data_IF_254075335752
#
_entry.id   IF_254075335752
#
_cell.length_a   1.000
_cell.length_b   1.000
_cell.length_c   1.000
_cell.angle_alpha   90.00
_cell.angle_beta   90.00
_cell.angle_gamma   90.00
#
_symmetry.space_group_name_H-M   'P 1'
#
loop_
_entity.id
_entity.type
_entity.pdbx_description
1 polymer ?
#
# COMPACT_ATOMS: atom_id res chain seq x y z
N UNK A 1 -6.40 -27.92 -12.23
CA UNK A 1 -5.24 -26.89 -13.10
C UNK A 1 -5.95 -25.65 -12.72
N UNK A 2 -5.10 -24.72 -12.42
CA UNK A 2 -5.35 -23.39 -12.03
C UNK A 2 -6.20 -22.67 -13.37
N UNK A 3 -6.41 -21.57 -13.14
CA UNK A 3 -7.45 -20.62 -13.93
C UNK A 3 -6.37 -19.04 -13.98
N UNK A 4 -6.06 -18.28 -14.61
CA UNK A 4 -4.95 -17.22 -14.06
C UNK A 4 -6.29 -16.05 -15.43
N UNK A 5 -6.04 -14.61 -14.58
CA UNK A 5 -6.83 -13.90 -15.12
C UNK A 5 -5.39 -12.69 -14.99
N UNK A 6 -4.93 -12.29 -15.66
CA UNK A 6 -3.75 -11.04 -15.65
C UNK A 6 -4.06 -9.92 -16.04
N UNK A 7 -4.38 -9.03 -15.00
CA UNK A 7 -5.30 -7.53 -15.13
C UNK A 7 -3.65 -6.93 -15.48
N UNK A 8 -3.15 -6.11 -16.13
CA UNK A 8 -2.13 -5.28 -17.03
C UNK A 8 -2.68 -4.43 -16.99
N UNK A 9 -1.85 -2.75 -16.67
CA UNK A 9 -2.22 -1.42 -17.09
C UNK A 9 -0.41 -1.27 -17.84
N UNK A 10 -0.90 -0.93 -19.45
CA UNK A 10 0.56 -0.90 -20.23
C UNK A 10 1.07 0.57 -20.21
N UNK A 11 0.24 1.82 -19.42
CA UNK A 11 0.41 3.08 -18.99
C UNK A 11 1.50 3.26 -18.08
N UNK A 12 0.90 2.06 -16.90
CA UNK A 12 1.51 2.46 -15.48
C UNK A 12 2.89 1.58 -15.09
N UNK A 13 3.99 1.64 -15.87
CA UNK A 13 5.08 0.86 -15.80
C UNK A 13 5.83 0.63 -17.21
N UNK A 14 4.83 0.42 -18.20
CA UNK A 14 5.50 0.09 -19.31
C UNK A 14 6.17 -1.14 -19.98
N UNK A 15 7.00 -0.72 -20.18
CA UNK A 15 8.13 -1.98 -20.45
C UNK A 15 8.45 -2.91 -19.05
N UNK A 16 8.51 -3.01 -18.26
CA UNK A 16 9.21 -3.76 -16.91
C UNK A 16 7.62 -4.18 -16.62
N UNK A 17 6.13 -4.02 -16.49
CA UNK A 17 5.47 -4.71 -16.18
C UNK A 17 4.94 -5.90 -17.32
N UNK A 18 5.22 -5.95 -18.58
CA UNK A 18 5.29 -6.82 -19.83
C UNK A 18 6.31 -7.66 -19.45
N UNK A 19 7.62 -7.12 -18.89
CA UNK A 19 8.78 -8.38 -19.49
C UNK A 19 8.58 -9.17 -17.81
N UNK A 20 8.15 -8.70 -16.72
CA UNK A 20 7.91 -9.32 -16.05
C UNK A 20 7.08 -10.18 -16.01
N UNK A 21 5.65 -10.09 -16.51
CA UNK A 21 4.64 -10.96 -17.10
C UNK A 21 5.11 -11.96 -17.60
N UNK A 22 5.65 -11.56 -19.07
CA UNK A 22 6.17 -12.82 -19.63
C UNK A 22 6.84 -13.77 -19.09
N UNK A 23 7.89 -13.19 -18.33
CA UNK A 23 8.64 -14.71 -18.00
C UNK A 23 7.33 -15.76 -16.64
N UNK A 24 6.85 -14.99 -16.22
CA UNK A 24 5.97 -16.00 -15.25
C UNK A 24 5.03 -16.37 -16.38
N UNK A 25 4.37 -15.73 -17.26
CA UNK A 25 3.12 -16.58 -18.62
C UNK A 25 4.01 -17.90 -19.00
N UNK A 26 5.38 -17.69 -19.19
CA UNK A 26 6.15 -19.37 -19.72
C UNK A 26 6.21 -20.07 -19.04
N UNK A 27 5.76 -19.87 -18.04
CA UNK A 27 6.38 -21.10 -16.84
C UNK A 27 5.32 -21.40 -16.24
N UNK A 28 4.09 -20.78 -16.16
CA UNK A 28 3.23 -20.84 -15.96
C UNK A 28 2.36 -21.80 -17.05
N UNK A 29 2.19 -21.36 -17.97
CA UNK A 29 2.18 -22.11 -19.58
C UNK A 29 2.68 -23.63 -19.62
N UNK A 30 3.88 -23.21 -19.26
CA UNK A 30 4.93 -24.63 -19.16
C UNK A 30 4.31 -25.82 -18.02
N UNK A 31 4.03 -24.88 -16.66
CA UNK A 31 2.91 -26.12 -15.89
C UNK A 31 1.58 -26.28 -16.33
N UNK A 32 0.82 -26.38 -17.54
CA UNK A 32 -0.60 -26.21 -18.04
C UNK A 32 -0.98 -25.65 -17.47
N UNK A 33 -0.87 -24.19 -16.31
CA UNK A 33 -2.00 -23.81 -15.98
C UNK A 33 -2.84 -22.56 -17.55
N UNK A 34 -3.87 -22.07 -17.14
CA UNK A 34 -4.84 -21.53 -17.91
C UNK A 34 -4.32 -20.27 -17.84
N UNK A 35 -3.89 -19.06 -18.74
CA UNK A 35 -3.52 -17.77 -18.56
C UNK A 35 -4.01 -17.13 -19.76
N UNK A 36 -5.42 -15.98 -18.88
CA UNK A 36 -5.62 -14.92 -19.70
C UNK A 36 -5.11 -14.00 -19.66
N UNK A 37 -4.49 -12.65 -20.41
CA UNK A 37 -4.43 -11.33 -20.18
C UNK A 37 -5.45 -10.52 -20.72
N UNK A 38 -5.93 -9.48 -19.89
CA UNK A 38 -6.45 -8.60 -19.64
C UNK A 38 -5.64 -6.99 -19.63
N UNK A 39 -5.80 -6.04 -20.72
CA UNK A 39 -5.46 -4.82 -20.61
C UNK A 39 -5.94 -3.34 -20.15
N UNK A 40 -6.21 -3.05 -19.29
CA UNK A 40 -6.80 -2.18 -18.82
C UNK A 40 -6.07 -0.49 -18.99
N UNK A 41 -6.88 0.34 -19.20
CA UNK A 41 -6.35 1.92 -19.54
C UNK A 41 -6.69 2.77 -18.34
N UNK A 42 -7.27 2.08 -17.52
CA UNK A 42 -7.32 3.04 -16.11
C UNK A 42 -7.03 2.33 -15.22
N UNK A 43 -7.22 2.96 -13.93
CA UNK A 43 -7.11 1.86 -12.36
C UNK A 43 -8.57 1.34 -12.08
N UNK A 44 -9.69 2.24 -13.06
CA UNK A 44 -11.44 1.81 -12.63
C UNK A 44 -11.64 1.05 -13.28
N UNK A 45 -11.01 0.45 -14.76
CA UNK A 45 -10.81 -0.23 -15.50
C UNK A 45 -10.43 -1.81 -14.69
N UNK A 46 -9.29 -1.48 -14.50
CA UNK A 46 -7.85 -2.63 -14.10
C UNK A 46 -9.10 -3.24 -12.86
N UNK A 47 -9.78 -2.57 -11.96
CA UNK A 47 -10.88 -2.63 -11.12
C UNK A 47 -12.12 -3.61 -11.73
N UNK A 48 -12.61 -3.31 -12.24
CA UNK A 48 -13.32 -3.73 -12.97
C UNK A 48 -13.26 -4.82 -14.04
N UNK A 49 -12.27 -5.28 -14.17
CA UNK A 49 -11.59 -6.31 -15.06
C UNK A 49 -11.86 -7.47 -13.90
N UNK A 50 -10.82 -6.88 -12.82
CA UNK A 50 -10.56 -8.04 -11.72
C UNK A 50 -11.51 -8.52 -10.89
N UNK A 51 -12.84 -7.73 -10.66
CA UNK A 51 -14.33 -8.58 -10.13
C UNK A 51 -14.67 -9.11 -11.54
N UNK A 52 -14.83 -8.87 -12.42
CA UNK A 52 -15.14 -10.03 -14.03
C UNK A 52 -14.33 -11.53 -13.50
N UNK A 53 -13.48 -10.76 -13.54
CA UNK A 53 -12.74 -12.41 -13.47
C UNK A 53 -13.11 -13.36 -12.02
N UNK A 54 -12.59 -12.87 -10.97
CA UNK A 54 -13.05 -12.98 -9.65
C UNK A 54 -14.70 -13.72 -9.94
N UNK A 55 -15.33 -12.94 -10.15
CA UNK A 55 -16.97 -13.64 -10.61
C UNK A 55 -16.71 -14.98 -11.04
N UNK A 56 -15.48 -15.37 -12.37
CA UNK A 56 -15.66 -16.19 -13.09
C UNK A 56 -15.04 -17.66 -12.31
N UNK A 57 -14.50 -17.57 -11.14
CA UNK A 57 -13.42 -18.17 -10.23
C UNK A 57 -12.53 -18.45 -10.73
N UNK A 58 -11.60 -17.06 -11.36
CA UNK A 58 -10.37 -17.38 -11.33
C UNK A 58 -9.59 -16.67 -10.71
N UNK A 59 -8.31 -17.04 -10.67
CA UNK A 59 -7.22 -16.33 -9.92
C UNK A 59 -6.69 -14.77 -10.35
N UNK A 60 -7.20 -13.97 -10.10
CA UNK A 60 -7.07 -12.33 -10.56
C UNK A 60 -5.09 -12.01 -10.45
N UNK A 61 -4.78 -11.95 -11.38
CA UNK A 61 -3.44 -11.41 -11.07
C UNK A 61 -2.74 -10.15 -11.38
N UNK A 62 -2.68 -9.17 -10.16
CA UNK A 62 -2.40 -7.66 -10.28
C UNK A 62 -0.58 -7.55 -10.82
N UNK A 63 -0.74 -6.97 -12.29
CA UNK A 63 0.51 -7.03 -13.48
C UNK A 63 0.81 -5.60 -12.59
N UNK A 64 1.69 -5.55 -11.40
CA UNK A 64 2.50 -3.96 -11.95
C UNK A 64 2.68 -3.84 -10.23
N UNK A 65 3.06 -2.25 -9.81
CA UNK A 65 3.55 -1.87 -8.76
C UNK A 65 2.14 -1.84 -7.94
N UNK A 66 2.33 -1.40 -6.59
CA UNK A 66 1.61 -1.00 -5.60
C UNK A 66 0.29 -0.13 -6.03
N UNK A 67 0.19 0.64 -6.95
CA UNK A 67 -1.40 1.08 -7.64
C UNK A 67 -2.08 0.27 -7.92
N UNK A 68 -1.12 -1.08 -8.85
CA UNK A 68 -1.72 -1.80 -9.42
C UNK A 68 -2.64 -3.22 -8.27
N UNK A 69 -1.50 -3.62 -7.43
CA UNK A 69 -1.80 -4.20 -6.42
C UNK A 69 -3.36 -3.62 -5.37
N UNK A 70 -3.19 -2.18 -4.85
CA UNK A 70 -3.64 -2.01 -4.23
C UNK A 70 -5.26 -1.76 -4.87
N UNK A 71 -5.49 -0.84 -6.34
CA UNK A 71 -6.52 -0.94 -6.83
C UNK A 71 -7.09 -2.20 -7.02
N UNK A 72 -6.34 -3.25 -7.29
CA UNK A 72 -7.00 -4.43 -7.85
C UNK A 72 -7.57 -5.37 -6.22
N UNK A 73 -6.65 -5.46 -5.35
CA UNK A 73 -6.85 -6.07 -4.16
C UNK A 73 -7.86 -5.25 -3.27
N UNK A 74 -8.25 -4.23 -3.36
CA UNK A 74 -9.73 -3.02 -2.69
C UNK A 74 -10.40 -3.94 -3.61
N UNK A 75 -10.60 -3.57 -4.94
CA UNK A 75 -11.79 -4.18 -5.40
C UNK A 75 -12.08 -5.63 -5.57
N UNK A 76 -11.66 -6.79 -4.72
CA UNK A 76 -11.43 -8.22 -4.67
C UNK A 76 -11.86 -8.01 -3.26
N UNK A 77 -11.16 -6.74 -2.19
CA UNK A 77 -11.68 -7.25 -1.15
C UNK A 77 -13.40 -7.18 -0.02
N UNK A 78 -13.23 -8.57 0.62
CA UNK A 78 -14.79 -8.86 0.43
C UNK A 78 -15.61 -9.79 -0.60
N UNK A 79 -14.91 -10.32 -1.53
CA UNK A 79 -15.69 -11.42 -2.74
C UNK A 79 -14.91 -12.44 -2.50
N UNK A 80 -14.37 -13.45 -1.64
CA UNK A 80 -13.99 -14.27 -1.68
C UNK A 80 -12.54 -14.51 -2.78
N UNK A 81 -12.40 -13.84 -3.66
CA UNK A 81 -11.94 -14.13 -4.77
C UNK A 81 -10.27 -13.97 -4.39
N UNK A 82 -9.30 -15.10 -5.48
CA UNK A 82 -8.19 -15.09 -4.66
C UNK A 82 -7.20 -14.48 -5.92
N UNK A 83 -6.47 -13.44 -4.79
CA UNK A 83 -5.20 -11.90 -5.62
C UNK A 83 -4.09 -12.98 -6.07
N UNK A 84 -3.62 -13.26 -7.14
CA UNK A 84 -2.10 -13.44 -7.57
C UNK A 84 -1.38 -12.13 -7.48
N UNK A 85 0.14 -11.64 -7.05
CA UNK A 85 0.66 -10.51 -7.69
C UNK A 85 2.20 -10.93 -8.18
N UNK A 86 1.80 -10.17 -9.22
CA UNK A 86 3.31 -9.90 -9.82
C UNK A 86 3.72 -8.46 -10.06
N UNK A 87 4.76 -8.68 -9.33
CA UNK A 87 5.61 -7.52 -8.62
C UNK A 87 6.51 -6.61 -9.68
N UNK A 88 5.84 -5.61 -10.13
CA UNK A 88 6.59 -5.34 -11.53
C UNK A 88 7.07 -3.66 -11.43
N UNK A 89 6.31 -2.77 -10.17
CA UNK A 89 6.83 -1.42 -9.92
C UNK A 89 8.21 -1.33 -9.00
N UNK A 90 8.66 0.16 -8.73
CA UNK A 90 9.74 0.23 -7.94
C UNK A 90 9.47 0.17 -6.49
N UNK A 91 8.48 0.25 -5.68
CA UNK A 91 8.37 -0.03 -4.40
C UNK A 91 7.79 -1.74 -4.22
N UNK A 92 6.77 -2.32 -4.26
CA UNK A 92 6.01 -3.32 -4.30
C UNK A 92 5.93 -3.78 -3.00
N UNK A 93 5.59 -2.73 -2.07
CA UNK A 93 5.41 -2.29 -0.51
C UNK A 93 4.66 -3.69 -0.29
N UNK A 94 3.66 -3.91 -0.79
CA UNK A 94 2.79 -4.78 -0.28
C UNK A 94 3.24 -6.21 -0.65
N UNK A 95 3.72 -6.20 -1.72
CA UNK A 95 4.38 -7.65 -2.13
C UNK A 95 5.28 -8.54 -1.24
N UNK A 96 6.24 -7.64 -0.81
CA UNK A 96 7.49 -7.32 0.57
C UNK A 96 6.71 -7.69 1.70
N UNK A 97 5.90 -6.89 2.20
CA UNK A 97 5.23 -7.27 2.96
C UNK A 97 4.61 -8.87 3.58
N UNK A 98 3.92 -9.34 2.28
CA UNK A 98 3.56 -10.93 2.21
C UNK A 98 4.81 -11.80 2.33
N UNK A 99 6.37 -10.95 1.81
CA UNK A 99 7.51 -11.92 1.64
C UNK A 99 7.52 -12.29 0.22
N UNK A 100 6.97 -12.49 -0.19
CA UNK A 100 6.65 -12.66 -1.84
C UNK A 100 7.93 -12.26 -2.73
N UNK A 101 8.94 -13.29 -3.60
CA UNK A 101 9.52 -13.38 -4.83
C UNK A 101 9.36 -12.50 -5.47
N UNK A 102 10.55 -12.11 -5.68
CA UNK A 102 10.72 -10.77 -7.21
C UNK A 102 10.67 -11.62 -8.54
N UNK A 103 11.64 -12.65 -8.46
CA UNK A 103 12.35 -13.13 -9.42
C UNK A 103 10.56 -14.25 -10.33
N UNK A 104 10.77 -14.18 -11.44
CA UNK A 104 9.71 -14.77 -12.58
C UNK A 104 9.90 -16.48 -11.89
N UNK A 105 10.63 -17.08 -11.57
CA UNK A 105 10.73 -18.31 -10.83
C UNK A 105 9.96 -18.65 -9.76
N UNK A 106 10.54 -17.81 -8.54
CA UNK A 106 9.57 -17.71 -7.53
C UNK A 106 8.51 -17.36 -7.47
N UNK A 107 7.50 -16.35 -8.31
CA UNK A 107 6.63 -15.66 -8.51
C UNK A 107 5.66 -16.95 -9.57
N UNK A 108 6.36 -17.54 -9.95
CA UNK A 108 5.56 -18.67 -10.93
C UNK A 108 5.12 -20.15 -10.10
N UNK A 109 6.40 -20.22 -9.15
CA UNK A 109 6.11 -20.86 -7.74
C UNK A 109 4.85 -21.06 -7.32
N UNK A 110 4.81 -19.30 -6.53
CA UNK A 110 3.62 -19.08 -5.88
C UNK A 110 2.25 -19.42 -6.25
N UNK A 111 2.36 -18.94 -7.55
CA UNK A 111 1.28 -18.68 -8.43
C UNK A 111 0.78 -20.03 -8.75
N UNK A 112 1.51 -21.25 -8.93
CA UNK A 112 0.99 -22.87 -9.28
C UNK A 112 0.71 -23.55 -7.79
N UNK A 113 1.83 -23.04 -7.00
CA UNK A 113 1.65 -24.04 -5.67
C UNK A 113 1.55 -23.63 -4.41
N UNK A 114 1.20 -21.96 -4.29
CA UNK A 114 1.03 -21.22 -3.06
C UNK A 114 -0.47 -21.70 -2.42
N UNK A 115 -0.91 -21.13 -1.26
CA UNK A 115 -2.22 -21.10 -0.91
C UNK A 115 -2.75 -20.00 -0.85
N UNK A 116 -4.01 -19.58 -0.59
CA UNK A 116 -4.47 -18.41 -0.59
C UNK A 116 -4.69 -18.47 1.20
N UNK A 117 -4.01 -17.30 1.16
CA UNK A 117 -3.57 -16.63 3.34
C UNK A 117 -4.93 -15.49 3.06
N UNK A 118 -5.21 -15.63 4.22
CA UNK A 118 -6.22 -14.79 4.18
C UNK A 118 -5.79 -13.41 4.94
N UNK A 119 -5.69 -12.04 4.33
CA UNK A 119 -5.01 -10.85 4.76
C UNK A 119 -6.25 -9.73 4.72
N UNK A 120 -5.41 -8.45 5.77
CA UNK A 120 -6.67 -7.73 5.98
C UNK A 120 -6.45 -6.43 4.48
N UNK A 121 -7.28 -5.83 4.85
CA UNK A 121 -7.91 -4.17 3.84
C UNK A 121 -8.03 -3.48 4.80
N UNK A 122 -7.79 -2.32 4.28
CA UNK A 122 -8.16 -0.74 5.45
C UNK A 122 -9.50 -0.16 4.78
N UNK A 123 -10.60 -0.19 5.07
CA UNK A 123 -11.39 0.59 4.50
C UNK A 123 -11.49 1.99 5.23
N UNK A 124 -11.38 2.84 3.90
CA UNK A 124 -10.96 4.58 4.16
C UNK A 124 -12.65 5.07 3.95
N UNK A 125 -12.90 6.24 4.90
CA UNK A 125 -13.88 6.94 4.71
C UNK A 125 -13.29 8.49 4.86
N UNK A 126 -14.02 9.32 4.17
CA UNK A 126 -13.37 10.72 4.53
C UNK A 126 -15.02 11.42 3.85
N UNK A 127 -14.41 13.21 4.16
CA UNK A 127 -15.81 13.82 3.37
C UNK A 127 -15.99 13.70 1.59
N UNK A 128 -15.20 12.90 0.83
CA UNK A 128 -14.98 13.41 -0.36
C UNK A 128 -15.21 11.63 -1.18
N UNK A 129 -14.63 10.67 -0.39
CA UNK A 129 -15.04 9.35 -0.76
C UNK A 129 -16.04 8.80 0.42
N UNK A 130 -17.20 8.39 0.17
CA UNK A 130 -18.02 7.06 1.30
C UNK A 130 -17.26 6.05 1.62
N UNK A 131 -16.56 5.65 0.50
CA UNK A 131 -15.79 4.01 1.12
C UNK A 131 -14.70 3.90 0.24
N UNK A 132 -13.54 3.53 0.05
CA UNK A 132 -12.29 2.97 -0.24
C UNK A 132 -11.64 1.75 0.24
N UNK A 133 -11.55 1.00 -0.69
CA UNK A 133 -10.36 -0.43 -0.10
C UNK A 133 -9.01 -0.15 -0.39
N UNK A 134 -8.37 0.14 0.44
CA UNK A 134 -6.62 -0.38 0.48
C UNK A 134 -6.11 -1.00 0.86
N UNK A 135 -4.29 -1.19 0.91
CA UNK A 135 -3.92 -2.78 1.40
C UNK A 135 -2.72 -1.93 2.85
N UNK A 136 -2.08 -1.13 1.93
CA UNK A 136 -0.70 -0.71 2.88
C UNK A 136 -1.09 0.32 4.08
N UNK A 137 -1.55 1.54 3.93
CA UNK A 137 -1.82 2.84 4.86
C UNK A 137 -2.29 3.52 4.59
N UNK A 138 -2.95 4.27 5.45
CA UNK A 138 -3.40 5.68 4.99
C UNK A 138 -2.27 7.02 6.30
N UNK A 139 -2.25 7.95 5.85
CA UNK A 139 -1.56 8.69 6.14
C UNK A 139 -1.48 10.21 5.79
N UNK A 140 -1.61 10.72 7.16
CA UNK A 140 -1.92 12.39 6.49
C UNK A 140 -0.69 13.09 7.71
N UNK A 141 -0.17 14.55 6.73
CA UNK A 141 0.98 15.15 7.44
C UNK A 141 2.02 15.75 6.09
N UNK A 142 3.15 15.67 6.28
CA UNK A 142 4.49 16.47 5.64
C UNK A 142 4.67 15.20 4.29
N UNK A 143 3.83 13.77 4.77
CA UNK A 143 4.46 12.49 3.57
C UNK A 143 3.42 12.88 2.55
N UNK A 144 1.92 13.37 3.15
CA UNK A 144 0.95 13.54 2.18
C UNK A 144 1.27 14.56 1.46
N UNK A 145 2.32 15.64 1.62
CA UNK A 145 2.13 16.63 0.77
C UNK A 145 3.68 16.25 0.40
N UNK A 146 4.60 15.95 0.65
CA UNK A 146 5.30 14.94 -0.12
C UNK A 146 5.25 14.20 -1.30
N UNK A 147 4.50 13.63 -1.29
CA UNK A 147 3.65 12.33 -2.13
C UNK A 147 2.80 13.42 -2.98
N UNK A 148 2.08 14.52 -2.88
CA UNK A 148 1.58 15.36 -3.83
C UNK A 148 2.91 16.08 -4.47
N UNK A 149 3.46 16.68 -4.09
CA UNK A 149 4.19 17.56 -4.58
C UNK A 149 5.46 16.70 -5.80
N UNK A 150 5.44 15.77 -5.04
CA UNK A 150 6.27 14.53 -6.10
C UNK A 150 5.52 14.13 -7.65
N UNK A 151 3.66 14.11 -7.39
CA UNK A 151 3.22 13.49 -8.17
C UNK A 151 3.18 15.07 -9.12
N UNK A 152 3.17 16.33 -8.85
CA UNK A 152 2.87 17.06 -9.41
C UNK A 152 4.33 17.87 -10.01
N UNK A 153 5.29 17.13 -9.96
CA UNK A 153 7.01 17.66 -10.29
C UNK A 153 6.41 17.04 -11.80
N UNK A 154 6.29 17.79 -13.02
CA UNK A 154 6.40 17.40 -14.36
C UNK A 154 7.83 17.06 -14.63
N UNK A 155 8.67 17.65 -14.38
CA UNK A 155 10.76 17.82 -14.67
C UNK A 155 10.95 16.73 -13.85
N UNK A 156 11.22 16.08 -12.76
CA UNK A 156 11.79 15.54 -12.44
C UNK A 156 11.13 13.79 -12.09
N UNK A 157 11.75 13.35 -12.73
CA UNK A 157 10.98 11.26 -12.45
C UNK A 157 11.91 10.58 -11.47
N UNK A 158 11.40 9.61 -10.92
CA UNK A 158 12.08 9.08 -10.35
C UNK A 158 12.06 8.93 -9.13
N UNK A 159 13.04 8.93 -8.04
CA UNK A 159 13.37 8.72 -7.11
C UNK A 159 13.98 10.44 -6.22
N UNK A 160 14.54 10.93 -7.23
CA UNK A 160 15.21 12.63 -7.52
C UNK A 160 14.13 13.42 -6.81
N UNK A 161 12.28 13.14 -7.57
CA UNK A 161 11.34 13.98 -7.93
C UNK A 161 10.48 13.70 -6.50
N UNK A 162 10.50 12.47 -5.46
CA UNK A 162 10.51 12.19 -4.43
C UNK A 162 11.14 12.86 -3.38
N UNK A 163 12.39 12.81 -3.63
CA UNK A 163 13.30 13.53 -2.02
C UNK A 163 13.23 14.92 -2.58
N UNK A 164 13.19 15.95 -3.75
CA UNK A 164 12.81 17.32 -3.55
C UNK A 164 11.37 17.63 -3.26
N UNK A 165 10.03 16.27 -3.40
CA UNK A 165 9.16 16.95 -2.85
C UNK A 165 9.24 16.64 -1.31
N UNK A 166 9.78 16.04 -0.85
CA UNK A 166 10.18 15.76 0.51
C UNK A 166 10.65 16.68 1.22
N UNK A 167 11.85 17.55 0.39
CA UNK A 167 12.73 18.45 1.18
C UNK A 167 12.06 19.76 1.04
N UNK A 168 11.02 19.58 0.52
CA UNK A 168 10.22 20.96 0.00
C UNK A 168 9.10 20.71 0.79
N UNK A 169 8.14 19.84 0.85
CA UNK A 169 7.30 19.44 2.25
C UNK A 169 7.64 19.99 3.47
N UNK A 170 8.91 19.46 3.91
CA UNK A 170 9.82 19.26 5.00
C UNK A 170 9.90 21.10 5.64
N UNK A 171 10.78 21.61 4.59
CA UNK A 171 10.95 23.09 4.26
C UNK A 171 9.73 23.89 4.72
N UNK A 172 8.41 23.91 4.43
CA UNK A 172 7.35 24.68 4.23
C UNK A 172 6.30 24.31 5.59
N UNK A 173 6.86 23.23 5.99
CA UNK A 173 6.38 22.20 7.01
C UNK A 173 5.84 23.21 8.59
N UNK A 174 4.74 23.44 8.66
CA UNK A 174 4.30 24.06 10.36
C UNK A 174 3.80 22.90 11.20
N UNK A 175 4.18 23.20 12.33
CA UNK A 175 3.87 21.63 13.28
C UNK A 175 2.18 22.22 13.39
N UNK A 176 1.73 20.79 13.18
CA UNK A 176 -0.11 20.59 12.95
C UNK A 176 -0.14 20.10 14.13
N UNK A 177 -1.38 20.72 14.69
CA UNK A 177 -2.40 19.82 15.77
C UNK A 177 -2.77 18.66 15.60
N UNK A 178 -2.98 18.04 15.98
CA UNK A 178 -3.13 15.96 15.38
C UNK A 178 -4.69 15.97 16.86
N UNK A 179 -5.91 15.88 16.11
CA UNK A 179 -6.53 15.07 17.22
C UNK A 179 -6.94 13.57 16.82
N UNK A 180 -6.18 12.31 17.14
CA UNK A 180 -6.17 11.00 16.65
C UNK A 180 -6.88 10.03 17.78
N UNK A 181 -7.77 9.36 17.03
CA UNK A 181 -8.81 8.75 17.88
C UNK A 181 -8.20 6.99 17.15
N UNK A 182 -8.08 6.38 18.38
CA UNK A 182 -7.77 4.99 17.98
C UNK A 182 -8.81 4.13 18.72
N UNK A 183 -9.65 3.42 18.46
CA UNK A 183 -10.71 2.81 19.23
C UNK A 183 -11.33 3.69 20.60
N UNK A 184 -11.97 4.59 19.45
CA UNK A 184 -12.68 5.61 20.60
C UNK A 184 -11.58 6.57 21.85
N UNK A 185 -10.44 5.88 21.84
CA UNK A 185 -9.75 6.76 22.37
C UNK A 185 -9.25 7.92 21.96
N UNK A 186 -9.05 9.25 22.45
CA UNK A 186 -8.33 10.35 21.99
C UNK A 186 -6.88 10.27 22.61
N UNK A 187 -6.27 10.82 20.81
CA UNK A 187 -5.11 11.01 21.09
C UNK A 187 -4.43 12.58 20.78
N UNK A 188 -4.04 13.96 21.56
CA UNK A 188 -3.72 15.11 20.92
C UNK A 188 -2.42 15.31 20.92
N UNK A 189 -2.13 16.00 19.97
CA UNK A 189 -0.78 16.07 19.81
C UNK A 189 -0.02 17.23 18.74
N UNK A 190 0.90 17.60 18.59
CA UNK A 190 1.50 18.46 17.26
C UNK A 190 3.08 17.37 16.80
N UNK A 191 2.78 17.53 15.44
CA UNK A 191 3.94 16.82 14.78
C UNK A 191 3.61 17.17 12.98
N UNK A 192 4.57 16.27 12.53
CA UNK A 192 4.52 15.94 11.70
C UNK A 192 3.88 14.78 10.54
N UNK A 193 3.23 14.14 10.95
CA UNK A 193 2.26 13.02 10.26
C UNK A 193 1.51 11.75 11.50
N UNK A 194 0.95 11.50 10.93
CA UNK A 194 0.22 9.73 11.40
C UNK A 194 0.04 9.25 10.75
N UNK A 195 0.12 7.75 10.70
CA UNK A 195 0.01 6.89 9.62
C UNK A 195 -0.74 5.51 10.74
N UNK A 196 -1.70 5.22 9.55
CA UNK A 196 -2.17 3.90 10.20
C UNK A 196 -2.12 3.00 9.32
N UNK A 197 -1.02 1.90 9.33
CA UNK A 197 -0.50 1.06 8.59
C UNK A 197 -1.07 -0.31 8.56
N UNK A 198 -1.30 -1.03 8.16
CA UNK A 198 -1.72 -2.51 8.04
C UNK A 198 -0.43 -3.39 7.54
N UNK A 199 0.41 -3.16 6.68
CA UNK A 199 2.14 -3.28 6.19
C UNK A 199 2.78 -2.60 6.64
N UNK A 200 3.72 -3.28 7.32
CA UNK A 200 5.17 -2.37 7.49
C UNK A 200 5.73 -1.33 6.63
N UNK A 201 5.41 -1.54 5.51
CA UNK A 201 5.92 -0.70 4.18
C UNK A 201 5.31 0.01 3.52
N UNK A 202 6.24 1.65 3.16
CA UNK A 202 5.29 2.33 2.19
C UNK A 202 6.78 3.09 2.19
N UNK A 203 6.17 3.56 0.68
CA UNK A 203 7.26 4.72 -0.33
C UNK A 203 8.87 3.73 -0.95
N UNK A 204 8.67 3.08 -1.06
CA UNK A 204 10.37 2.73 -1.69
C UNK A 204 11.18 2.05 -0.77
N UNK A 205 10.57 0.91 -0.37
CA UNK A 205 10.78 -0.03 0.71
C UNK A 205 11.17 0.97 2.15
N UNK A 206 10.61 1.82 2.75
CA UNK A 206 10.62 2.36 3.76
C UNK A 206 9.82 1.35 5.17
N UNK A 207 10.38 1.04 5.88
CA UNK A 207 9.40 0.32 7.21
C UNK A 207 9.04 1.87 8.19
N UNK A 208 8.33 1.80 7.56
CA UNK A 208 7.14 2.97 8.63
C UNK A 208 6.88 2.31 9.87
N UNK A 209 6.14 1.25 9.91
CA UNK A 209 5.67 0.60 10.91
C UNK A 209 6.10 -1.13 11.33
N UNK A 210 7.70 -1.51 11.84
CA UNK A 210 8.02 -2.72 11.75
C UNK A 210 7.46 -3.81 12.03
N UNK A 211 5.99 -3.65 13.38
CA UNK A 211 5.25 -4.25 13.92
C UNK A 211 3.88 -5.07 13.08
N UNK A 212 3.99 -3.90 12.01
CA UNK A 212 2.72 -4.30 11.48
C UNK A 212 2.64 -5.74 11.06
N UNK A 213 1.60 -6.36 10.79
CA UNK A 213 1.42 -7.75 10.40
C UNK A 213 0.36 -7.30 9.52
N UNK A 214 0.21 -8.03 8.39
CA UNK A 214 -1.04 -8.06 7.33
C UNK A 214 -2.43 -8.95 7.85
N UNK A 215 -2.55 -9.68 8.89
CA UNK A 215 -3.67 -10.57 8.80
C UNK A 215 -3.71 -10.78 10.57
N UNK A 216 -3.28 -9.27 11.48
CA UNK A 216 -3.58 -10.06 13.17
C UNK A 216 -4.83 -8.93 13.36
N UNK A 217 -5.41 -8.16 11.87
CA UNK A 217 -6.53 -7.22 12.36
C UNK A 217 -6.42 -6.13 13.11
N UNK A 218 -5.73 -5.85 13.10
CA UNK A 218 -5.16 -4.46 14.15
C UNK A 218 -4.02 -3.63 12.89
N UNK A 219 -4.50 -3.10 12.80
CA UNK A 219 -3.27 -1.05 12.25
C UNK A 219 -2.15 -0.96 13.34
N UNK A 220 -1.49 -0.44 12.41
CA UNK A 220 0.44 0.11 13.58
C UNK A 220 -0.21 1.59 13.28
N UNK A 221 -0.64 2.57 14.38
CA UNK A 221 -0.48 3.91 14.30
C UNK A 221 0.63 4.57 14.93
N UNK A 222 1.26 4.99 13.48
CA UNK A 222 2.43 5.79 13.86
C UNK A 222 2.25 7.15 13.86
N UNK A 223 2.89 7.87 14.97
CA UNK A 223 2.71 9.03 15.33
C UNK A 223 3.82 9.83 15.51
N UNK A 224 4.56 10.67 14.41
CA UNK A 224 5.64 11.44 14.74
C UNK A 224 4.95 12.80 15.04
N UNK A 225 5.66 12.71 16.65
CA UNK A 225 5.59 14.43 17.35
C UNK A 225 6.86 15.48 16.50
N UNK A 226 6.25 17.04 16.78
CA UNK A 226 7.06 17.93 16.29
C UNK A 226 8.50 17.74 17.01
N UNK A 227 9.72 17.51 16.34
CA UNK A 227 10.86 17.80 16.24
C UNK A 227 11.79 18.77 15.67
N UNK A 228 13.09 19.10 16.14
CA UNK A 228 14.08 20.01 15.35
C UNK A 228 13.83 19.76 13.93
N UNK A 229 13.95 20.16 12.94
CA UNK A 229 14.02 20.00 11.27
C UNK A 229 15.49 18.91 10.84
N UNK A 230 16.26 19.49 11.56
CA UNK A 230 17.48 18.39 11.72
C UNK A 230 17.05 16.63 11.87
N UNK A 231 16.47 16.45 13.16
CA UNK A 231 15.76 14.94 13.37
C UNK A 231 14.96 14.42 12.02
N UNK A 232 14.40 15.35 11.21
CA UNK A 232 13.78 14.46 9.78
C UNK A 232 14.67 14.19 9.22
N UNK A 233 15.79 14.23 8.89
CA UNK A 233 16.92 13.71 8.22
C UNK A 233 17.12 12.36 8.66
N UNK A 234 17.67 12.00 10.06
CA UNK A 234 17.60 10.87 10.68
C UNK A 234 16.91 9.97 10.64
N UNK A 235 15.59 10.79 10.90
CA UNK A 235 13.94 9.71 10.94
C UNK A 235 14.38 9.24 9.63
N UNK A 236 14.11 9.73 8.43
CA UNK A 236 14.34 9.55 6.90
C UNK A 236 14.84 8.41 6.49
N UNK A 237 16.57 8.55 7.54
CA UNK A 237 17.20 7.10 7.53
C UNK A 237 17.00 6.03 8.14
N UNK A 238 16.57 6.24 9.22
CA UNK A 238 15.99 5.10 10.49
C UNK A 238 14.79 4.10 9.80
N UNK A 239 13.51 5.06 8.88
CA UNK A 239 13.20 4.38 8.20
C UNK A 239 13.49 2.90 7.48
N UNK A 240 14.83 3.16 7.04
CA UNK A 240 15.14 2.37 6.24
C UNK A 240 15.52 0.88 7.00
N UNK A 241 15.83 1.22 8.52
CA UNK A 241 15.66 0.10 9.20
C UNK A 241 14.31 -0.05 10.28
N UNK A 242 13.62 0.71 10.17
CA UNK A 242 12.17 0.53 10.94
C UNK A 242 13.46 0.90 12.37
N UNK A 243 14.14 1.43 12.80
CA UNK A 243 14.47 1.96 14.01
C UNK A 243 14.19 3.44 14.66
N UNK A 244 13.34 4.29 13.85
CA UNK A 244 12.72 5.27 13.83
C UNK A 244 11.87 5.07 15.32
N UNK A 245 11.15 3.66 15.17
CA UNK A 245 9.91 3.56 16.34
C UNK A 245 10.65 3.80 17.93
N UNK A 246 11.81 3.77 17.97
CA UNK A 246 12.51 3.80 18.99
C UNK A 246 12.95 4.99 19.63
N UNK A 247 12.57 6.44 19.05
CA UNK A 247 12.58 7.55 19.46
C UNK A 247 11.64 7.60 19.97
N UNK A 248 12.10 8.65 20.81
CA UNK A 248 10.73 9.79 21.92
C UNK A 248 9.78 10.33 21.44
N UNK A 249 10.22 11.04 19.89
CA UNK A 249 9.11 11.75 19.25
C UNK A 249 8.14 11.23 18.35
N UNK A 250 8.72 9.48 18.41
CA UNK A 250 7.61 8.52 17.82
C UNK A 250 6.82 8.04 18.94
N UNK A 251 5.60 7.41 18.69
CA UNK A 251 4.57 6.72 19.48
C UNK A 251 3.69 6.11 18.51
N UNK A 252 4.08 4.61 18.82
CA UNK A 252 3.06 3.92 18.20
C UNK A 252 2.01 3.40 18.66
N UNK A 253 0.65 3.16 18.56
CA UNK A 253 -0.61 2.39 18.86
C UNK A 253 -0.93 1.48 17.77
N UNK A 254 -1.92 0.67 18.76
CA UNK A 254 -2.40 -0.42 17.71
C UNK A 254 -4.02 -0.29 18.29
N UNK A 255 -4.79 -0.44 16.67
CA UNK A 255 -6.16 -0.16 16.84
C UNK A 255 -6.86 -1.03 15.73
N UNK A 256 -7.91 -1.21 15.62
CA UNK A 256 -9.11 -1.87 14.56
C UNK A 256 -9.48 -0.50 13.72
N UNK A 257 -9.55 0.66 14.50
CA UNK A 257 -9.96 2.06 13.89
C UNK A 257 -9.66 3.13 14.59
N UNK A 258 -9.12 4.18 13.57
CA UNK A 258 -8.43 5.07 13.42
C UNK A 258 -8.83 5.88 12.89
N UNK A 259 -9.46 7.12 13.10
CA UNK A 259 -9.62 8.56 12.76
C UNK A 259 -8.93 9.73 12.79
N UNK A 260 -8.17 10.10 11.66
CA UNK A 260 -7.19 11.19 12.11
C UNK A 260 -8.19 12.58 11.83
N UNK A 261 -7.84 13.39 12.32
CA UNK A 261 -8.53 15.15 12.29
C UNK A 261 -6.93 16.12 12.64
N UNK A 262 -7.47 17.15 12.14
CA UNK A 262 -6.05 18.53 11.94
C UNK A 262 -6.77 19.75 12.74
N UNK A 263 -6.16 20.23 13.31
CA UNK A 263 -6.27 21.66 13.57
C UNK A 263 -6.45 22.43 12.28
N UNK A 264 -6.10 22.45 11.19
CA UNK A 264 -6.08 22.85 9.72
C UNK A 264 -6.27 21.56 8.60
N UNK A 265 -7.00 22.00 7.19
CA UNK A 265 -6.71 21.55 6.54
C UNK A 265 -5.53 20.78 6.07
N UNK A 266 -5.35 19.82 5.69
CA UNK A 266 -4.01 18.68 5.34
C UNK A 266 -4.35 17.62 4.51
N UNK A 267 -3.85 18.05 3.99
CA UNK A 267 -3.46 16.23 2.73
C UNK A 267 -3.49 14.72 3.88
N UNK A 268 -4.43 13.86 2.88
CA UNK A 268 -4.13 12.81 3.44
C UNK A 268 -4.04 12.10 2.27
N UNK A 269 -3.04 10.84 2.36
CA UNK A 269 -3.12 10.25 1.11
C UNK A 269 -3.13 8.44 1.59
N UNK A 270 -3.52 7.72 0.65
CA UNK A 270 -3.66 6.30 0.76
C UNK A 270 -3.09 5.53 -0.05
N UNK A 271 -2.29 4.52 0.09
CA UNK A 271 -1.55 3.68 -0.75
C UNK A 271 -0.75 4.54 -1.37
N UNK A 272 -0.36 5.55 -1.29
CA UNK A 272 0.28 6.29 -2.38
C UNK A 272 -0.48 7.40 -3.30
N UNK A 273 -1.81 6.97 -3.51
CA UNK A 273 -2.41 8.33 -3.70
C UNK A 273 -3.14 9.64 -2.51
N UNK A 274 -2.92 10.68 -3.45
CA UNK A 274 -3.02 11.98 -2.31
C UNK A 274 -4.43 12.61 -3.11
N UNK A 275 -5.69 12.32 -2.28
CA UNK A 275 -7.39 12.38 -2.88
C UNK A 275 -8.13 13.79 -2.46
N UNK A 276 -7.83 13.62 -0.70
CA UNK A 276 -8.57 14.90 0.08
C UNK A 276 -7.61 15.44 1.41
N UNK A 277 -8.42 16.12 2.30
CA UNK A 277 -8.11 16.68 3.38
C UNK A 277 -8.61 15.80 4.12
N UNK A 278 -8.11 15.98 5.59
CA UNK A 278 -8.66 15.39 6.94
C UNK A 278 -9.79 16.10 6.77
N UNK A 279 -10.71 15.70 7.75
CA UNK A 279 -11.02 14.37 8.41
C UNK A 279 -11.24 13.10 7.95
N UNK A 280 -9.96 11.69 7.95
CA UNK A 280 -10.23 10.80 7.18
C UNK A 280 -10.20 9.65 8.27
N UNK A 281 -11.01 8.35 8.16
CA UNK A 281 -11.01 7.39 9.72
C UNK A 281 -10.92 6.52 8.38
N UNK A 282 -10.02 5.14 9.19
CA UNK A 282 -9.41 4.16 8.41
C UNK A 282 -9.27 3.08 9.61
N UNK A 283 -10.63 1.68 8.92
CA UNK A 283 -10.76 0.69 9.58
C UNK A 283 -10.15 0.16 9.31
N UNK A 284 -9.49 -1.29 9.85
CA UNK A 284 -9.31 -2.45 9.47
C UNK A 284 -10.68 -3.55 8.96
N UNK A 285 -10.43 -4.47 7.91
CA UNK A 285 -11.03 -5.45 7.63
C UNK A 285 -10.56 -6.76 7.50
N UNK A 286 -10.65 -7.17 8.92
CA UNK A 286 -9.76 -8.73 8.88
C UNK A 286 -10.41 -9.46 8.38
N UNK A 287 -8.82 -10.45 7.47
CA UNK A 287 -9.09 -11.44 6.21
C UNK A 287 -9.76 -11.45 5.24
N UNK A 288 -10.43 -10.30 4.60
CA UNK A 288 -11.25 -9.46 3.88
C UNK A 288 -10.63 -9.86 2.45
N UNK A 289 -9.13 -9.95 2.53
CA UNK A 289 -8.80 -10.25 0.89
C UNK A 289 -7.96 -11.69 0.78
N UNK A 290 -7.78 -11.96 0.19
CA UNK A 290 -7.18 -14.01 0.25
C UNK A 290 -6.37 -13.63 -0.81
N UNK A 291 -4.76 -13.62 -0.72
CA UNK A 291 -3.52 -13.60 -1.58
C UNK A 291 -2.73 -14.83 -1.70
N UNK A 292 -2.55 -15.04 -2.77
CA UNK A 292 -1.54 -16.71 -3.03
C UNK A 292 -0.21 -16.17 -2.58
N UNK A 293 0.11 -16.75 -1.48
CA UNK A 293 0.97 -16.64 -0.65
C UNK A 293 2.23 -18.67 -1.01
N UNK A 294 3.23 -18.45 -0.74
CA UNK A 294 4.12 -19.63 -0.01
C UNK A 294 3.87 -20.34 0.73
N UNK A 295 3.60 -21.99 0.87
CA UNK A 295 3.32 -22.72 1.54
C UNK A 295 3.71 -22.48 2.79
N UNK A 296 3.42 -22.84 4.24
CA UNK A 296 3.42 -22.15 5.13
C UNK A 296 3.77 -21.05 5.95
N UNK A 297 3.59 -19.90 5.14
CA UNK A 297 3.71 -18.52 5.63
C UNK A 297 2.87 -17.90 6.40
N UNK A 298 2.36 -18.71 7.22
CA UNK A 298 1.14 -18.44 8.29
C UNK A 298 2.21 -17.78 9.43
N UNK A 299 1.93 -16.94 10.02
CA UNK A 299 2.65 -16.15 11.25
C UNK A 299 2.42 -16.92 12.47
#
# INVERSE_FOLDING_TARGET
MRQFTAVVNPTAGGATSAAALLGVARLLREAGAGLETEYSHSLAHARELARRAGERDRIVLAVGGDGMAGGIGGALSGTGAVLGLVPAGRGNDFARALGLPTDPAGIARVLLDGEPRAVDTIEVTSAVHDRTVVLGSVYAGVDALANHHANSARLLRGTASYYAGALRAVAGWRATGYRVTVDGTEHAFTGYTVVAANSGYYGFNRLIAPAAEVDDGLLEVVMIHDAPRRLFFTLMNELGTGAHVHRPQVRVLRGREVRIEADRAIPYGADGEVDAAVPVTARVLPGALRVLSEPGAAS
#
